data_IF_058190045557
#
_entry.id   IF_058190045557
#
_cell.length_a   1.000
_cell.length_b   1.000
_cell.length_c   1.000
_cell.angle_alpha   90.00
_cell.angle_beta   90.00
_cell.angle_gamma   90.00
#
_symmetry.space_group_name_H-M   'P 1'
#
loop_
_entity.id
_entity.type
_entity.pdbx_description
1 polymer ?
#
# COMPACT_ATOMS: atom_id res chain seq x y z
N UNK A 1 -11.45 21.49 8.04
CA UNK A 1 -11.55 20.11 8.78
C UNK A 1 -10.22 19.61 7.98
N UNK A 2 -9.72 19.92 9.06
CA UNK A 2 -8.03 19.57 8.77
C UNK A 2 -7.44 18.26 8.41
N UNK A 3 -6.50 18.62 7.61
CA UNK A 3 -6.02 17.61 6.59
C UNK A 3 -5.50 16.21 7.94
N UNK A 4 -5.67 16.43 9.01
CA UNK A 4 -4.85 15.67 10.28
C UNK A 4 -6.07 14.60 10.42
N UNK A 5 -7.20 14.81 10.29
CA UNK A 5 -8.13 13.84 10.33
C UNK A 5 -8.70 12.69 10.05
N UNK A 6 -7.78 12.77 8.35
CA UNK A 6 -8.20 11.96 7.30
C UNK A 6 -7.09 11.24 7.34
N UNK A 7 -5.85 11.50 8.13
CA UNK A 7 -4.79 10.45 8.26
C UNK A 7 -4.74 10.00 9.66
N UNK A 8 -5.27 10.30 10.57
CA UNK A 8 -6.02 9.34 11.83
C UNK A 8 -7.23 8.50 11.37
N UNK A 9 -7.33 8.78 10.68
CA UNK A 9 -9.02 7.40 9.94
C UNK A 9 -8.76 6.59 8.77
N UNK A 10 -7.02 7.11 8.46
CA UNK A 10 -6.14 6.30 7.44
C UNK A 10 -5.21 4.88 8.13
N UNK A 11 -4.78 4.92 9.21
CA UNK A 11 -3.91 4.25 9.88
C UNK A 11 -4.08 3.61 11.30
N UNK A 12 -5.51 3.71 11.98
CA UNK A 12 -5.09 3.57 13.36
C UNK A 12 -5.30 1.92 13.43
N UNK A 13 -5.31 1.34 14.37
CA UNK A 13 -5.46 0.03 14.59
C UNK A 13 -6.14 -0.95 13.62
N UNK A 14 -5.47 -1.92 13.33
CA UNK A 14 -5.98 -3.01 12.66
C UNK A 14 -7.02 -4.03 13.30
N UNK A 15 -8.23 -3.54 13.03
CA UNK A 15 -8.88 -4.83 13.79
C UNK A 15 -9.76 -5.18 12.48
N UNK A 16 -10.39 -6.60 12.62
CA UNK A 16 -10.73 -7.61 11.97
C UNK A 16 -11.14 -6.70 10.39
N UNK A 17 -11.72 -7.49 9.13
CA UNK A 17 -11.47 -6.89 7.82
C UNK A 17 -12.51 -6.61 7.71
N UNK A 18 -14.00 -6.62 8.58
CA UNK A 18 -15.14 -5.71 8.61
C UNK A 18 -14.97 -4.61 8.97
N UNK A 19 -14.15 -3.99 10.07
CA UNK A 19 -13.72 -3.02 10.57
C UNK A 19 -12.35 -2.06 9.49
N UNK A 20 -12.01 -2.87 8.89
CA UNK A 20 -10.89 -2.08 8.01
C UNK A 20 -12.03 -1.66 6.60
N UNK A 21 -13.01 -2.43 6.32
CA UNK A 21 -13.96 -2.09 5.47
C UNK A 21 -14.73 -1.23 5.81
N UNK A 22 -15.40 -0.67 6.95
CA UNK A 22 -16.17 0.29 7.21
C UNK A 22 -15.10 1.99 7.26
N UNK A 23 -14.30 1.53 7.66
CA UNK A 23 -13.13 2.80 7.66
C UNK A 23 -12.55 3.26 6.47
N UNK A 24 -12.30 2.35 5.01
CA UNK A 24 -12.01 2.41 3.92
C UNK A 24 -13.32 3.38 3.33
N UNK A 25 -14.01 2.91 3.66
CA UNK A 25 -15.57 3.92 3.26
C UNK A 25 -16.17 4.91 3.92
N UNK A 26 -15.05 5.15 5.52
CA UNK A 26 -15.51 6.74 5.80
C UNK A 26 -14.22 7.66 5.44
N UNK A 27 -12.67 6.73 4.91
CA UNK A 27 -11.74 7.57 4.54
C UNK A 27 -12.31 8.39 2.99
N UNK A 28 -12.55 7.29 1.53
CA UNK A 28 -13.53 7.94 0.54
C UNK A 28 -14.84 8.48 0.82
N UNK A 29 -15.40 8.51 2.22
CA UNK A 29 -16.28 10.02 1.99
C UNK A 29 -16.04 11.02 2.39
N UNK A 30 -14.62 10.95 3.60
CA UNK A 30 -13.67 12.53 3.27
C UNK A 30 -12.98 13.09 2.35
N UNK A 31 -12.62 12.35 1.39
CA UNK A 31 -11.49 12.68 0.56
C UNK A 31 -12.95 13.12 -0.67
N UNK A 32 -13.68 12.80 -0.58
CA UNK A 32 -15.16 13.46 -1.56
C UNK A 32 -15.39 14.67 -0.86
N UNK A 33 -15.37 15.18 0.15
CA UNK A 33 -15.47 16.48 0.61
C UNK A 33 -14.40 17.50 0.36
N UNK A 34 -12.88 17.23 0.07
CA UNK A 34 -11.80 17.99 0.09
C UNK A 34 -11.46 18.41 -1.60
N UNK A 35 -12.09 17.82 -2.59
CA UNK A 35 -11.36 18.28 -3.80
C UNK A 35 -12.79 17.52 -5.09
N UNK A 36 -13.51 19.20 -5.14
CA UNK A 36 -14.71 18.30 -5.78
C UNK A 36 -14.35 18.16 -7.13
N UNK A 37 -14.23 17.03 -7.84
CA UNK A 37 -14.18 16.59 -9.01
C UNK A 37 -14.85 15.53 -9.00
N UNK A 38 -15.73 15.90 -9.80
CA UNK A 38 -17.74 15.48 -9.70
C UNK A 38 -17.46 14.11 -9.98
N UNK A 39 -16.73 13.38 -11.02
CA UNK A 39 -17.07 11.93 -11.39
C UNK A 39 -16.46 10.78 -11.14
N UNK A 40 -14.65 11.47 -10.07
CA UNK A 40 -14.14 10.73 -9.37
C UNK A 40 -14.69 10.52 -7.72
N UNK A 41 -15.45 11.56 -7.46
CA UNK A 41 -15.86 11.53 -6.06
C UNK A 41 -16.97 10.97 -5.79
N UNK A 42 -17.49 10.42 -6.93
CA UNK A 42 -19.27 9.40 -6.87
C UNK A 42 -18.60 8.31 -6.87
N UNK A 43 -17.75 7.86 -7.44
CA UNK A 43 -17.01 6.45 -7.57
C UNK A 43 -16.46 6.06 -5.96
N UNK A 44 -15.44 6.72 -5.91
CA UNK A 44 -14.96 6.50 -4.49
C UNK A 44 -15.84 6.49 -3.44
N UNK A 45 -17.24 7.81 -3.23
CA UNK A 45 -18.07 7.49 -2.52
C UNK A 45 -19.30 6.18 -2.42
N UNK A 46 -19.19 5.35 -3.71
CA UNK A 46 -20.08 4.11 -3.70
C UNK A 46 -19.23 3.34 -3.14
N UNK A 47 -17.98 3.44 -3.91
CA UNK A 47 -17.36 2.05 -3.09
C UNK A 47 -17.23 2.11 -1.62
N UNK A 48 -17.55 3.08 -1.34
CA UNK A 48 -17.53 3.31 0.55
C UNK A 48 -18.40 2.78 0.97
N UNK A 49 -19.92 3.21 0.19
CA UNK A 49 -21.37 3.19 0.59
C UNK A 49 -21.64 1.43 0.47
N UNK A 50 -20.83 0.87 -0.43
CA UNK A 50 -20.17 -0.66 -1.00
C UNK A 50 -20.02 -1.07 0.85
N UNK A 51 -19.03 -0.56 0.95
CA UNK A 51 -18.12 -1.81 2.07
C UNK A 51 -18.87 -1.63 3.28
N UNK A 52 -19.79 -0.41 3.83
CA UNK A 52 -20.90 -0.31 4.75
C UNK A 52 -21.88 -1.30 4.63
N UNK A 53 -21.97 -2.08 3.63
CA UNK A 53 -23.06 -3.32 3.39
C UNK A 53 -23.10 -4.41 4.36
N UNK A 54 -24.13 -4.40 4.82
CA UNK A 54 -24.27 -5.27 5.95
C UNK A 54 -24.92 -6.85 5.18
N UNK A 55 -24.54 -6.79 3.78
CA UNK A 55 -24.89 -8.41 3.14
C UNK A 55 -24.19 -7.84 1.58
N UNK A 56 -23.62 -8.86 1.26
CA UNK A 56 -22.65 -8.85 0.38
C UNK A 56 -21.80 -7.95 -0.22
N UNK A 57 -21.31 -6.72 0.84
CA UNK A 57 -20.05 -5.95 0.59
C UNK A 57 -18.80 -6.28 -0.11
N UNK A 58 -18.53 -7.30 -0.19
CA UNK A 58 -17.29 -7.89 -0.88
C UNK A 58 -17.53 -7.97 -2.36
N UNK A 59 -18.96 -8.52 -3.00
CA UNK A 59 -19.35 -8.39 -3.95
C UNK A 59 -19.45 -7.10 -4.81
N UNK A 60 -20.04 -6.31 -3.66
CA UNK A 60 -20.79 -4.66 -4.35
C UNK A 60 -19.05 -3.84 -4.75
N UNK A 61 -18.39 -4.15 -3.76
CA UNK A 61 -17.11 -3.39 -3.49
C UNK A 61 -16.54 -3.96 -4.96
N UNK A 62 -16.50 -5.58 -5.62
CA UNK A 62 -15.86 -6.15 -6.37
C UNK A 62 -16.48 -5.31 -7.75
N UNK A 63 -17.33 -5.45 -7.74
CA UNK A 63 -18.23 -4.47 -9.20
C UNK A 63 -18.05 -3.45 -9.17
N UNK A 64 -18.13 -2.19 -8.28
CA UNK A 64 -17.98 -0.75 -8.26
C UNK A 64 -16.45 -0.59 -8.35
N UNK A 65 -15.10 -1.66 -8.23
CA UNK A 65 -13.89 -1.13 -8.55
C UNK A 65 -13.45 -1.55 -10.38
N UNK A 66 -14.19 -2.54 -10.43
CA UNK A 66 -13.97 -3.33 -11.81
C UNK A 66 -14.67 -1.89 -12.67
N UNK A 67 -16.16 -1.60 -12.75
CA UNK A 67 -16.78 -0.75 -13.29
C UNK A 67 -15.90 0.81 -13.24
N UNK A 68 -15.50 1.17 -12.17
CA UNK A 68 -14.74 2.57 -11.86
C UNK A 68 -13.75 2.90 -12.78
N UNK A 69 -13.13 1.57 -13.08
CA UNK A 69 -11.75 1.51 -13.58
C UNK A 69 -10.59 1.53 -12.97
N UNK A 70 -10.25 1.50 -11.26
CA UNK A 70 -10.00 2.22 -10.33
C UNK A 70 -8.61 1.07 -10.21
N UNK A 71 -8.88 -0.02 -10.60
CA UNK A 71 -7.45 -0.75 -10.61
C UNK A 71 -6.21 -0.69 -11.44
N UNK A 72 -5.05 -0.97 -10.55
CA UNK A 72 -3.74 -0.62 -10.94
C UNK A 72 -3.64 -1.75 -11.69
N UNK A 73 -3.30 -1.49 -13.76
CA UNK A 73 -2.33 -3.32 -14.18
C UNK A 73 -1.10 -3.22 -14.07
N UNK A 74 -1.42 -4.17 -12.20
CA UNK A 74 0.32 -4.52 -12.35
C UNK A 74 -0.30 -5.95 -12.98
N UNK A 75 1.22 -6.69 -14.04
CA UNK A 75 1.13 -7.56 -13.67
C UNK A 75 1.06 -8.68 -13.16
N UNK A 76 0.84 -9.78 -13.34
CA UNK A 76 0.74 -11.21 -12.57
C UNK A 76 1.40 -12.01 -13.56
N UNK A 77 2.57 -12.81 -12.92
CA UNK A 77 3.71 -13.70 -13.13
C UNK A 77 2.79 -14.97 -12.44
N UNK A 78 3.70 -16.09 -12.90
CA UNK A 78 3.76 -16.80 -11.80
C UNK A 78 5.03 -17.97 -11.83
N UNK A 79 4.78 -18.36 -10.72
CA UNK A 79 6.46 -18.90 -10.14
C UNK A 79 6.31 -20.40 -10.14
N UNK A 80 6.84 -21.08 -10.44
CA UNK A 80 6.75 -22.67 -10.41
C UNK A 80 7.04 -22.78 -8.48
N UNK A 81 6.13 -23.39 -8.11
CA UNK A 81 6.45 -24.24 -6.53
C UNK A 81 6.00 -25.54 -6.58
N UNK A 82 6.79 -25.89 -5.73
CA UNK A 82 6.00 -27.04 -5.06
C UNK A 82 5.51 -27.31 -3.76
N UNK A 83 4.05 -27.51 -4.17
CA UNK A 83 3.15 -28.02 -3.41
C UNK A 83 2.76 -29.50 -2.40
N UNK A 84 2.80 -29.32 -1.27
CA UNK A 84 2.44 -30.76 -0.70
C UNK A 84 0.68 -30.56 -1.04
N UNK A 85 -0.12 -31.33 -1.58
CA UNK A 85 -1.13 -31.81 -1.37
C UNK A 85 -1.33 -33.11 -0.51
N UNK A 86 -2.37 -32.83 0.57
CA UNK A 86 -2.89 -33.45 1.27
C UNK A 86 -4.05 -34.76 1.13
N UNK A 87 -4.79 -34.28 0.47
CA UNK A 87 -5.57 -35.25 -0.14
C UNK A 87 -6.30 -35.54 -1.58
N UNK A 88 -6.18 -36.61 -2.13
CA UNK A 88 -6.96 -37.77 -0.85
C UNK A 88 -5.55 -38.48 -0.41
N UNK A 89 -4.27 -38.43 -0.75
CA UNK A 89 -3.33 -38.52 -0.40
C UNK A 89 -2.12 -37.56 -0.60
N UNK A 90 -1.21 -37.70 0.16
CA UNK A 90 0.08 -36.99 0.30
C UNK A 90 0.83 -37.23 -1.46
N UNK A 91 0.90 -36.04 -2.05
CA UNK A 91 1.96 -36.09 -3.30
C UNK A 91 2.43 -34.76 -3.05
N UNK A 92 3.63 -34.76 -3.69
CA UNK A 92 4.44 -33.50 -3.80
C UNK A 92 3.73 -33.11 -5.21
N UNK A 93 3.09 -32.01 -5.87
CA UNK A 93 3.30 -31.48 -7.20
C UNK A 93 3.68 -30.41 -7.24
N UNK A 94 4.01 -29.90 -8.59
CA UNK A 94 4.44 -28.75 -8.72
C UNK A 94 2.90 -27.85 -9.70
N UNK A 95 3.32 -26.29 -9.11
CA UNK A 95 2.14 -25.90 -9.62
C UNK A 95 2.73 -24.64 -9.95
N UNK A 96 1.79 -23.84 -10.91
CA UNK A 96 2.19 -22.06 -11.30
C UNK A 96 1.66 -21.74 -10.03
N UNK A 97 2.23 -20.84 -9.46
CA UNK A 97 1.27 -19.87 -8.28
C UNK A 97 1.72 -18.35 -8.59
N UNK A 98 0.46 -17.68 -8.84
CA UNK A 98 0.62 -16.38 -9.11
C UNK A 98 1.33 -15.20 -8.26
N UNK A 99 1.80 -14.22 -8.66
CA UNK A 99 3.30 -14.03 -7.83
C UNK A 99 2.75 -12.43 -8.51
N UNK A 100 2.57 -11.54 -7.79
CA UNK A 100 2.98 -9.91 -7.60
C UNK A 100 4.11 -9.59 -7.72
N UNK A 101 5.55 -9.27 -8.38
CA UNK A 101 6.25 -8.45 -8.16
C UNK A 101 6.14 -7.17 -7.98
N UNK A 102 6.97 -7.06 -6.80
CA UNK A 102 7.17 -5.91 -5.84
C UNK A 102 7.62 -4.37 -7.00
N UNK A 103 8.83 -5.21 -7.48
CA UNK A 103 9.11 -4.54 -9.15
C UNK A 103 8.36 -3.85 -9.83
N UNK A 104 7.31 -4.62 -10.58
CA UNK A 104 5.98 -4.30 -11.35
C UNK A 104 5.17 -3.64 -10.61
N UNK A 105 4.65 -4.07 -9.19
CA UNK A 105 4.21 -2.52 -8.33
C UNK A 105 5.07 -1.22 -8.35
N UNK A 106 6.12 -1.00 -7.84
CA UNK A 106 6.84 0.29 -8.24
C UNK A 106 6.94 0.49 -9.83
N UNK A 107 7.38 0.18 -10.70
CA UNK A 107 7.08 0.40 -12.27
C UNK A 107 5.53 1.25 -12.31
N UNK A 108 4.53 0.49 -11.99
CA UNK A 108 3.28 1.15 -12.01
C UNK A 108 3.11 2.05 -11.30
N UNK A 109 3.46 2.10 -10.08
CA UNK A 109 3.28 3.22 -9.43
C UNK A 109 4.19 4.55 -9.99
N UNK A 110 5.74 4.41 -10.50
CA UNK A 110 6.26 5.52 -10.62
C UNK A 110 5.93 6.16 -11.97
N UNK A 111 4.59 5.23 -12.74
CA UNK A 111 4.02 5.78 -14.21
C UNK A 111 2.83 6.53 -13.47
N UNK A 112 2.07 6.27 -12.94
CA UNK A 112 0.91 6.45 -12.60
C UNK A 112 0.69 7.51 -11.68
N UNK A 113 1.75 7.46 -10.22
CA UNK A 113 1.46 8.40 -9.23
C UNK A 113 3.05 8.29 -8.51
N UNK A 114 3.83 8.56 -9.23
CA UNK A 114 4.89 8.64 -8.87
C UNK A 114 5.48 9.43 -7.42
N UNK A 115 4.52 10.61 -7.04
CA UNK A 115 4.31 11.72 -6.04
C UNK A 115 3.97 10.70 -4.74
N UNK A 116 3.08 9.84 -4.55
CA UNK A 116 3.61 8.64 -3.49
C UNK A 116 4.67 7.65 -3.08
N UNK A 117 6.07 8.02 -4.26
CA UNK A 117 6.83 7.30 -3.45
C UNK A 117 7.86 8.35 -3.49
N UNK A 118 7.80 9.63 -4.35
CA UNK A 118 8.88 10.36 -4.24
C UNK A 118 8.49 11.80 -3.37
N UNK A 119 8.21 11.22 -2.09
CA UNK A 119 8.13 12.57 -1.04
C UNK A 119 7.08 13.35 -1.84
N UNK A 120 5.75 13.46 -2.44
CA UNK A 120 5.14 14.16 -2.98
C UNK A 120 5.37 14.88 -4.20
N UNK A 121 6.96 14.96 -4.76
CA UNK A 121 7.17 15.04 -5.83
C UNK A 121 6.81 14.56 -7.47
N UNK A 122 6.56 15.89 -7.80
CA UNK A 122 6.71 15.18 -9.72
C UNK A 122 8.04 14.42 -10.15
N UNK A 123 7.89 13.38 -10.92
CA UNK A 123 8.54 12.26 -11.36
C UNK A 123 9.97 13.51 -12.30
N UNK A 124 9.51 14.58 -12.62
CA UNK A 124 10.50 15.36 -13.50
C UNK A 124 10.82 16.31 -12.94
N UNK A 125 10.96 16.09 -11.39
CA UNK A 125 11.35 17.06 -10.77
C UNK A 125 12.85 16.42 -9.74
N UNK A 126 13.28 16.00 -10.52
CA UNK A 126 14.70 15.36 -10.58
C UNK A 126 15.10 15.70 -9.39
N UNK A 127 15.77 16.90 -9.39
CA UNK A 127 16.24 17.39 -8.12
C UNK A 127 15.82 17.95 -6.79
N UNK A 128 14.73 17.87 -6.92
CA UNK A 128 13.57 17.83 -5.55
C UNK A 128 13.63 16.26 -5.37
N UNK A 129 13.40 15.45 -5.48
CA UNK A 129 13.10 14.12 -4.74
C UNK A 129 14.15 13.65 -4.64
N UNK A 130 15.46 13.72 -5.48
CA UNK A 130 16.85 13.21 -5.39
C UNK A 130 17.37 14.03 -4.15
N UNK A 131 17.19 15.13 -3.83
CA UNK A 131 17.68 15.73 -2.88
C UNK A 131 17.07 15.43 -1.31
N UNK A 132 15.48 15.13 -1.07
CA UNK A 132 15.53 14.60 -0.42
C UNK A 132 15.51 13.05 0.22
N UNK A 133 15.47 12.02 -0.98
CA UNK A 133 16.23 11.11 -0.71
C UNK A 133 17.89 10.94 0.19
N UNK A 134 18.46 11.66 -0.84
CA UNK A 134 20.17 11.98 -0.40
C UNK A 134 20.11 12.45 1.19
N UNK A 135 19.08 13.48 1.82
CA UNK A 135 19.14 14.19 2.82
C UNK A 135 18.21 13.05 3.81
N UNK A 136 17.71 12.33 3.37
CA UNK A 136 17.12 11.36 4.20
C UNK A 136 17.93 10.49 4.75
N UNK A 137 19.09 10.00 3.95
CA UNK A 137 19.77 8.73 3.91
C UNK A 137 21.35 9.26 4.74
N UNK A 138 21.37 10.80 4.30
CA UNK A 138 22.40 10.94 4.97
C UNK A 138 22.12 11.42 6.71
N UNK A 139 20.84 11.68 7.11
CA UNK A 139 20.21 11.76 8.53
C UNK A 139 20.49 10.61 9.07
N UNK A 140 19.87 9.53 8.09
CA UNK A 140 19.84 7.96 8.45
C UNK A 140 21.10 7.55 8.77
N UNK A 141 22.07 7.62 8.61
CA UNK A 141 23.26 6.97 8.77
C UNK A 141 24.10 7.69 10.28
N UNK A 142 23.34 8.77 10.51
CA UNK A 142 23.49 8.87 12.35
C UNK A 142 23.19 7.95 12.85
N UNK A 143 21.80 7.24 12.73
CA UNK A 143 21.38 6.76 13.57
C UNK A 143 21.61 4.91 13.45
N UNK A 144 21.70 4.60 12.28
CA UNK A 144 22.64 3.55 11.77
C UNK A 144 23.77 3.14 10.67
N UNK A 145 24.91 3.43 10.91
CA UNK A 145 25.71 3.67 10.21
C UNK A 145 26.47 2.35 9.51
N UNK A 146 25.83 0.95 9.98
CA UNK A 146 26.24 0.00 9.26
C UNK A 146 25.24 -0.49 8.36
N UNK A 147 23.95 0.50 8.48
CA UNK A 147 23.11 0.04 7.44
C UNK A 147 23.74 -0.39 5.62
N UNK A 148 23.33 -1.69 5.40
CA UNK A 148 23.51 -2.18 3.96
C UNK A 148 24.17 -1.24 2.84
N UNK A 149 23.10 -0.24 2.63
CA UNK A 149 23.61 0.95 1.44
C UNK A 149 24.41 1.54 2.08
N UNK A 150 24.92 1.89 2.76
CA UNK A 150 26.20 2.80 2.92
C UNK A 150 27.35 2.18 2.65
N UNK A 151 27.38 0.54 2.36
CA UNK A 151 28.68 0.02 1.75
C UNK A 151 27.92 -0.31 0.55
N UNK A 152 27.00 -0.40 0.01
CA UNK A 152 26.65 -0.64 -1.56
C UNK A 152 27.06 0.09 -2.35
N UNK A 153 27.00 -0.27 -4.10
CA UNK A 153 26.96 0.44 -4.76
C UNK A 153 25.90 0.95 -5.29
N UNK A 154 24.56 1.32 -4.11
CA UNK A 154 23.15 2.38 -4.38
C UNK A 154 23.44 3.13 -4.76
N UNK A 155 23.25 3.99 -5.72
CA UNK A 155 22.93 6.00 -5.21
C UNK A 155 21.50 6.34 -4.08
N UNK A 156 21.96 6.61 -3.24
CA UNK A 156 20.88 6.78 -2.31
C UNK A 156 19.85 8.27 -2.76
N UNK A 157 20.25 8.57 -3.82
CA UNK A 157 19.79 10.06 -4.29
C UNK A 157 18.64 9.01 -5.13
N UNK A 158 19.17 7.85 -5.18
CA UNK A 158 17.76 7.15 -5.74
C UNK A 158 17.12 5.61 -5.66
N UNK A 159 17.44 5.56 -4.32
CA UNK A 159 17.09 4.74 -3.23
C UNK A 159 15.87 5.07 -2.14
N UNK A 160 14.71 4.67 -2.40
CA UNK A 160 13.61 4.79 -1.98
C UNK A 160 13.30 4.17 -0.58
N UNK A 161 13.47 4.51 0.43
CA UNK A 161 12.91 3.90 1.43
C UNK A 161 11.58 3.59 2.44
N UNK A 162 11.52 2.18 2.58
CA UNK A 162 10.58 2.00 2.26
C UNK A 162 10.51 0.99 3.73
N UNK A 163 9.55 0.68 4.62
CA UNK A 163 9.12 -0.17 5.32
C UNK A 163 8.29 -1.48 4.98
N UNK A 164 8.90 -2.67 5.47
CA UNK A 164 8.34 -3.95 5.20
C UNK A 164 7.50 -4.39 6.13
N UNK A 165 6.20 -4.74 6.42
CA UNK A 165 5.79 -5.41 7.15
C UNK A 165 4.85 -6.91 7.00
N UNK A 166 5.28 -7.88 7.78
CA UNK A 166 5.33 -8.61 7.66
C UNK A 166 3.69 -9.20 9.21
N UNK A 167 2.28 -9.88 8.53
CA UNK A 167 1.39 -10.32 9.58
C UNK A 167 1.02 -11.88 9.50
N UNK A 168 1.25 -12.72 10.25
CA UNK A 168 0.50 -14.05 10.03
C UNK A 168 -0.69 -14.09 10.60
N UNK A 169 -1.81 -14.49 9.60
CA UNK A 169 -3.12 -14.79 9.95
C UNK A 169 -3.61 -16.25 10.10
N UNK A 170 -4.40 -16.66 10.66
CA UNK A 170 -5.36 -18.17 10.60
C UNK A 170 -6.89 -18.07 9.57
N UNK A 171 -6.69 -18.50 8.56
CA UNK A 171 -7.96 -18.06 7.70
C UNK A 171 -9.08 -19.08 8.93
N UNK A 172 -10.51 -18.72 8.56
CA UNK A 172 -11.47 -19.64 9.12
C UNK A 172 -11.41 -21.17 8.68
N UNK A 173 -10.52 -21.94 7.80
CA UNK A 173 -10.24 -22.87 7.41
C UNK A 173 -9.10 -23.51 7.96
N UNK A 174 -8.56 -22.82 8.77
CA UNK A 174 -7.14 -23.18 9.61
C UNK A 174 -5.49 -23.31 8.82
N UNK A 175 -5.95 -22.48 7.81
CA UNK A 175 -4.64 -22.31 6.96
C UNK A 175 -4.21 -20.96 7.46
N UNK A 176 -2.73 -21.21 7.63
CA UNK A 176 -1.67 -20.51 7.73
C UNK A 176 -1.77 -19.26 6.82
N UNK A 177 -1.65 -18.20 6.47
CA UNK A 177 -1.46 -17.46 5.35
C UNK A 177 -0.47 -16.27 5.79
N UNK A 178 0.35 -15.38 5.79
CA UNK A 178 1.00 -13.77 5.54
C UNK A 178 0.66 -13.22 4.78
N UNK A 179 0.39 -12.30 5.53
CA UNK A 179 0.16 -10.49 4.53
C UNK A 179 1.55 -10.00 5.08
N UNK A 180 2.24 -9.18 3.67
CA UNK A 180 3.24 -8.66 3.36
C UNK A 180 2.42 -7.19 2.80
N UNK A 181 2.68 -6.31 3.58
CA UNK A 181 2.50 -4.90 3.36
C UNK A 181 3.79 -4.01 3.62
N UNK A 182 3.75 -2.85 2.09
CA UNK A 182 4.81 -2.38 2.11
C UNK A 182 4.75 -0.78 1.93
N UNK A 183 5.09 -0.07 2.97
CA UNK A 183 4.79 1.56 2.87
C UNK A 183 6.09 2.33 3.01
N UNK A 184 6.16 3.50 1.84
CA UNK A 184 7.53 4.62 1.82
C UNK A 184 7.38 5.29 3.17
N UNK A 185 8.67 5.48 3.83
CA UNK A 185 9.19 6.11 4.72
C UNK A 185 8.49 6.94 4.95
N UNK A 186 8.85 8.04 3.73
CA UNK A 186 8.49 9.14 3.20
C UNK A 186 7.55 9.11 3.04
N UNK A 187 6.57 10.36 3.17
CA UNK A 187 4.91 10.23 2.96
C UNK A 187 5.16 10.92 1.43
N UNK A 188 3.59 11.13 1.01
CA UNK A 188 3.49 11.81 0.20
C UNK A 188 3.51 13.22 0.77
N UNK A 189 3.04 13.66 1.80
CA UNK A 189 3.45 15.32 2.13
C UNK A 189 4.82 15.65 2.61
N UNK A 190 5.91 14.80 2.32
CA UNK A 190 7.12 15.09 2.51
C UNK A 190 7.87 14.44 3.70
N UNK A 191 8.77 14.98 3.95
CA UNK A 191 9.57 14.58 5.14
C UNK A 191 9.50 14.56 6.71
N UNK A 192 8.83 16.35 6.18
CA UNK A 192 8.63 16.63 7.84
C UNK A 192 7.08 15.96 8.70
N UNK A 193 6.59 14.97 7.82
CA UNK A 193 5.19 15.02 8.45
C UNK A 193 5.22 13.07 8.52
N UNK A 194 5.18 12.85 9.75
CA UNK A 194 5.55 11.21 10.07
C UNK A 194 3.96 10.67 9.27
N UNK A 195 4.14 9.46 8.70
CA UNK A 195 3.04 8.60 8.59
C UNK A 195 2.96 7.83 9.80
N UNK A 196 2.65 8.31 10.89
CA UNK A 196 2.20 7.60 12.39
C UNK A 196 0.70 8.54 12.37
N UNK A 197 -0.11 7.72 12.79
CA UNK A 197 -1.70 8.06 12.95
C UNK A 197 -1.91 7.75 14.06
N UNK A 198 -0.43 8.08 15.27
CA UNK A 198 -0.81 8.18 16.64
C UNK A 198 -1.66 9.25 17.47
N UNK A 199 -2.61 9.65 18.01
CA UNK A 199 -2.86 10.10 18.97
C UNK A 199 -1.45 11.20 19.46
N UNK A 200 -1.21 12.65 19.52
CA UNK A 200 -0.75 13.40 20.55
C UNK A 200 -0.97 12.30 22.11
N UNK A 201 -0.20 11.86 22.86
CA UNK A 201 -0.96 11.44 23.86
C UNK A 201 -0.72 12.62 24.85
#
# INVERSE_FOLDING_TARGET
MAQEDLCNELFGDYLSGAETAKRTCKIARMICKVRPNRHTEDTLLKIAKAGQSKTNACRNLHVLINQGKVLLPVPIDAVLLRVALRRPYFRKQELYWPVLRMEDWIKVLMARAPETLLAGCAFENKSAWMSILDGFWADYESCNPTYPIYSSTLRRSHSIPYFLHGDEGKTLRQRSFMIESFQPVISRKGCLVSNESGHPG
#
